data_IF_005901119335
#
_entry.id   IF_005901119335
#
_cell.length_a   1.000
_cell.length_b   1.000
_cell.length_c   1.000
_cell.angle_alpha   90.00
_cell.angle_beta   90.00
_cell.angle_gamma   90.00
#
_symmetry.space_group_name_H-M   'P 1'
#
loop_
_entity.id
_entity.type
_entity.pdbx_description
1 polymer ?
#
# COMPACT_ATOMS: atom_id res chain seq x y z
N UNK A 1 37.71 -18.28 28.20
CA UNK A 1 38.21 -16.81 27.54
C UNK A 1 37.53 -17.05 25.91
N UNK A 2 38.12 -17.75 24.92
CA UNK A 2 38.55 -17.70 23.73
C UNK A 2 36.05 -18.39 23.68
N UNK A 3 36.09 -19.38 24.08
CA UNK A 3 34.58 -19.62 24.20
C UNK A 3 33.74 -18.92 24.27
N UNK A 4 33.68 -18.05 25.43
CA UNK A 4 32.79 -17.19 26.05
C UNK A 4 32.68 -16.39 24.93
N UNK A 5 33.99 -15.50 24.29
CA UNK A 5 33.64 -14.17 23.34
C UNK A 5 33.23 -15.20 21.87
N UNK A 6 33.63 -15.97 21.48
CA UNK A 6 32.32 -16.50 20.38
C UNK A 6 31.15 -16.88 20.87
N UNK A 7 30.66 -17.26 21.45
CA UNK A 7 29.69 -17.27 22.02
C UNK A 7 28.73 -15.88 22.23
N UNK A 8 29.28 -14.69 22.65
CA UNK A 8 28.56 -13.68 22.53
C UNK A 8 29.04 -12.89 21.29
N UNK A 9 29.89 -13.36 20.36
CA UNK A 9 30.01 -13.09 18.70
C UNK A 9 28.35 -13.55 18.24
N UNK A 10 28.16 -14.88 18.50
CA UNK A 10 27.33 -15.56 18.06
C UNK A 10 25.67 -14.66 18.43
N UNK A 11 25.65 -14.63 19.78
CA UNK A 11 24.29 -13.43 20.41
C UNK A 11 24.32 -12.41 19.68
N UNK A 12 25.20 -12.02 19.35
CA UNK A 12 25.41 -10.46 18.59
C UNK A 12 24.91 -10.50 17.29
N UNK A 13 25.29 -11.61 16.41
CA UNK A 13 25.00 -12.09 15.11
C UNK A 13 23.04 -11.62 15.05
N UNK A 14 22.96 -13.03 16.11
CA UNK A 14 21.81 -13.81 15.76
C UNK A 14 20.41 -12.47 16.36
N UNK A 15 21.18 -11.52 17.44
CA UNK A 15 20.02 -10.33 17.49
C UNK A 15 20.12 -9.43 16.67
N UNK A 16 21.35 -8.68 15.66
CA UNK A 16 21.37 -8.10 14.72
C UNK A 16 20.49 -8.90 13.20
N UNK A 17 20.17 -10.10 13.19
CA UNK A 17 20.02 -10.61 12.14
C UNK A 17 17.84 -10.74 12.41
N UNK A 18 17.79 -11.02 13.55
CA UNK A 18 16.21 -10.55 14.23
C UNK A 18 15.86 -9.33 14.44
N UNK A 19 16.55 -8.40 14.22
CA UNK A 19 16.22 -6.91 14.35
C UNK A 19 15.86 -6.36 12.98
N UNK A 20 16.86 -6.87 12.10
CA UNK A 20 17.10 -6.52 10.92
C UNK A 20 15.76 -6.88 9.74
N UNK A 21 15.45 -8.56 10.13
CA UNK A 21 13.79 -9.11 9.82
C UNK A 21 13.08 -8.31 10.34
N UNK A 22 12.67 -8.24 11.20
CA UNK A 22 11.82 -7.42 12.60
C UNK A 22 11.64 -5.53 11.89
N UNK A 23 12.53 -4.93 11.46
CA UNK A 23 12.29 -4.09 10.86
C UNK A 23 11.58 -4.06 9.32
N UNK A 24 12.44 -5.37 8.62
CA UNK A 24 11.92 -5.51 7.37
C UNK A 24 10.11 -5.92 7.26
N UNK A 25 9.78 -6.84 8.60
CA UNK A 25 8.54 -7.44 8.62
C UNK A 25 7.53 -6.81 9.16
N UNK A 26 7.83 -5.71 10.01
CA UNK A 26 7.42 -4.60 10.24
C UNK A 26 6.65 -3.64 9.01
N UNK A 27 6.14 -4.31 8.35
CA UNK A 27 4.83 -3.64 7.08
C UNK A 27 4.72 -2.29 7.48
N UNK A 28 5.73 -1.26 6.75
CA UNK A 28 5.28 0.73 7.56
C UNK A 28 4.18 0.56 6.81
N UNK A 29 3.40 0.06 6.18
CA UNK A 29 1.92 0.04 5.64
C UNK A 29 1.17 0.77 6.26
N UNK A 30 1.35 0.71 8.16
CA UNK A 30 0.02 0.78 9.00
C UNK A 30 -0.32 1.74 9.79
N UNK A 31 0.90 2.88 10.03
CA UNK A 31 0.75 3.79 10.82
C UNK A 31 0.26 5.09 10.60
N UNK A 32 -0.19 5.70 8.79
CA UNK A 32 -0.17 6.68 8.66
C UNK A 32 -1.86 6.97 7.68
N UNK A 33 -2.44 5.94 7.91
CA UNK A 33 -3.56 5.84 7.46
C UNK A 33 -4.46 5.12 7.64
N UNK A 34 -5.59 5.23 8.55
CA UNK A 34 -6.29 4.02 8.64
C UNK A 34 -7.73 3.53 7.42
N UNK A 35 -7.58 4.15 6.44
CA UNK A 35 -8.15 3.65 4.71
C UNK A 35 -7.18 2.63 4.07
N UNK A 36 -7.65 1.75 4.06
CA UNK A 36 -7.63 0.91 3.30
C UNK A 36 -8.32 1.07 1.69
N UNK A 37 -7.24 1.27 1.04
CA UNK A 37 -8.28 1.54 -0.21
C UNK A 37 -9.16 0.58 -0.67
N UNK A 38 -10.17 0.74 -1.62
CA UNK A 38 -11.09 0.57 -1.85
C UNK A 38 -11.31 -1.23 -2.86
N UNK A 39 -9.81 -1.21 -3.00
CA UNK A 39 -9.42 -2.39 -4.43
C UNK A 39 -9.20 -3.62 -3.33
N UNK A 40 -7.98 -3.23 -1.97
CA UNK A 40 -8.05 -4.16 -1.26
C UNK A 40 -9.16 -3.97 0.07
N UNK A 41 -10.01 -3.48 -0.16
CA UNK A 41 -11.33 -3.41 1.01
C UNK A 41 -12.43 -4.65 0.35
N UNK A 42 -12.47 -4.94 -0.77
CA UNK A 42 -13.42 -5.90 -1.63
C UNK A 42 -12.54 -7.35 -1.28
N UNK A 43 -11.17 -7.53 -0.61
CA UNK A 43 -10.73 -8.76 -0.30
C UNK A 43 -11.33 -9.04 0.96
N UNK A 44 -11.89 -8.27 1.73
CA UNK A 44 -12.45 -8.59 2.78
C UNK A 44 -14.39 -9.23 3.06
N UNK A 45 -14.78 -8.67 1.80
CA UNK A 45 -15.95 -8.92 1.87
C UNK A 45 -16.14 -10.89 1.86
N UNK A 46 -17.19 -11.29 2.56
CA UNK A 46 -17.70 -12.33 2.57
C UNK A 46 -18.83 -12.64 1.20
N UNK A 47 -18.42 -14.29 1.18
CA UNK A 47 -18.45 -15.09 0.32
C UNK A 47 -19.87 -15.28 -0.11
N UNK A 48 -20.43 -15.04 0.91
CA UNK A 48 -22.33 -15.25 1.12
C UNK A 48 -23.07 -14.04 0.00
N UNK A 49 -22.21 -12.86 0.00
CA UNK A 49 -22.49 -11.63 -0.25
C UNK A 49 -21.99 -11.13 -1.85
N UNK A 50 -20.86 -12.29 -2.07
CA UNK A 50 -19.84 -12.02 -3.27
C UNK A 50 -20.68 -11.72 -4.65
N UNK A 51 -21.67 -12.35 -4.75
CA UNK A 51 -22.03 -11.94 -5.81
C UNK A 51 -22.75 -10.84 -6.21
N UNK A 52 -23.77 -10.40 -5.07
CA UNK A 52 -24.19 -8.88 -5.32
C UNK A 52 -23.16 -8.02 -5.33
N UNK A 53 -22.53 -8.53 -4.44
CA UNK A 53 -21.21 -7.14 -3.97
C UNK A 53 -20.46 -6.95 -5.63
N UNK A 54 -20.08 -8.43 -5.97
CA UNK A 54 -19.67 -7.67 -7.19
C UNK A 54 -20.34 -6.90 -8.39
N UNK A 55 -21.29 -7.77 -8.52
CA UNK A 55 -22.42 -7.31 -9.52
C UNK A 55 -22.82 -5.66 -9.33
N UNK A 56 -22.99 -4.95 -7.95
CA UNK A 56 -22.87 -3.54 -7.63
C UNK A 56 -21.67 -2.77 -8.28
N UNK A 57 -20.70 -3.47 -7.85
CA UNK A 57 -19.12 -3.08 -8.08
C UNK A 57 -18.73 -2.75 -9.70
N UNK A 58 -19.29 -3.99 -10.16
CA UNK A 58 -18.86 -3.83 -11.66
C UNK A 58 -20.04 -2.72 -12.32
N UNK A 59 -21.45 -2.75 -11.90
CA UNK A 59 -21.77 -1.07 -12.20
C UNK A 59 -21.52 -0.05 -11.61
N UNK A 60 -20.72 0.02 -10.65
CA UNK A 60 -20.25 1.18 -10.08
C UNK A 60 -18.89 1.45 -10.81
N UNK A 61 -18.26 0.65 -11.11
CA UNK A 61 -16.81 0.63 -12.41
C UNK A 61 -17.52 0.93 -13.21
N UNK A 62 -18.56 0.73 -13.94
CA UNK A 62 -18.81 1.85 -15.08
C UNK A 62 -19.27 3.33 -15.15
N UNK A 63 -19.74 3.40 -14.17
CA UNK A 63 -20.31 4.75 -13.86
C UNK A 63 -19.73 5.92 -12.87
N UNK A 64 -18.23 5.27 -12.98
CA UNK A 64 -17.50 6.30 -11.89
C UNK A 64 -16.94 6.82 -12.34
N UNK A 65 -17.06 8.01 -11.51
CA UNK A 65 -16.33 9.68 -12.33
C UNK A 65 -14.86 9.60 -12.53
N UNK A 66 -14.63 10.43 -13.45
CA UNK A 66 -13.16 10.63 -13.95
C UNK A 66 -11.81 10.71 -12.79
N UNK A 67 -12.54 11.87 -12.32
CA UNK A 67 -11.60 12.15 -10.87
C UNK A 67 -11.77 10.90 -9.74
N UNK A 68 -12.40 10.98 -9.61
CA UNK A 68 -12.42 9.08 -8.42
C UNK A 68 -11.59 8.12 -9.32
N UNK A 69 -11.67 7.84 -10.39
CA UNK A 69 -10.08 6.88 -11.06
C UNK A 69 -9.08 7.68 -10.93
N UNK A 70 -9.25 8.66 -11.35
CA UNK A 70 -7.60 9.38 -11.22
C UNK A 70 -7.29 9.07 -9.46
N UNK A 71 -7.56 9.15 -8.68
CA UNK A 71 -7.62 8.75 -7.16
C UNK A 71 -6.98 7.40 -7.05
N UNK A 72 -8.12 7.04 -7.20
CA UNK A 72 -7.30 5.05 -7.42
C UNK A 72 -6.19 4.85 -7.95
N UNK A 73 -5.85 5.17 -9.05
CA UNK A 73 -4.45 5.19 -9.74
C UNK A 73 -3.75 5.77 -8.91
N UNK A 74 -4.12 6.81 -7.99
CA UNK A 74 -2.64 6.98 -7.36
C UNK A 74 -2.69 6.38 -5.95
N UNK A 75 -3.41 5.94 -5.00
CA UNK A 75 -3.85 4.66 -4.38
C UNK A 75 -3.14 3.85 -4.29
N UNK A 76 -3.17 3.25 -5.85
CA UNK A 76 -2.44 2.23 -6.62
C UNK A 76 -1.06 2.00 -6.54
N UNK A 77 -0.47 4.11 -6.54
CA UNK A 77 1.05 3.46 -6.75
C UNK A 77 1.87 4.83 -5.59
N UNK A 78 2.66 3.84 -4.70
CA UNK A 78 2.73 4.69 -3.46
C UNK A 78 3.58 5.98 -3.59
N UNK A 79 4.39 6.43 -4.63
CA UNK A 79 4.96 7.36 -4.75
C UNK A 79 3.94 9.22 -5.02
N UNK A 80 2.87 8.12 -5.64
CA UNK A 80 1.41 9.63 -6.21
C UNK A 80 0.79 9.65 -4.80
N UNK A 81 0.23 8.69 -3.87
CA UNK A 81 -0.17 8.14 -2.68
C UNK A 81 0.23 9.08 -1.43
N UNK A 82 1.43 9.28 -1.65
CA UNK A 82 2.57 10.16 -0.56
C UNK A 82 2.17 11.62 -1.19
N UNK A 83 2.43 11.82 -2.26
CA UNK A 83 2.63 13.14 -2.81
C UNK A 83 1.01 13.71 -2.82
N UNK A 84 -0.33 12.86 -2.82
CA UNK A 84 -1.33 13.69 -2.87
C UNK A 84 -1.81 13.80 -1.41
N UNK A 85 -0.94 13.08 -0.40
CA UNK A 85 -1.56 13.70 1.27
C UNK A 85 -1.23 14.95 1.30
N UNK A 86 -0.16 15.26 0.75
CA UNK A 86 0.65 16.79 0.55
C UNK A 86 -0.24 18.44 -0.30
N UNK A 87 -0.69 17.45 -1.96
CA UNK A 87 -0.98 18.36 -2.85
C UNK A 87 -2.04 17.75 -3.35
N UNK A 88 -2.98 16.72 -2.66
CA UNK A 88 -4.11 16.42 -3.34
C UNK A 88 -4.50 15.36 -4.71
N UNK A 89 -5.01 14.72 -4.60
CA UNK A 89 -4.85 13.89 -5.80
C UNK A 89 -5.07 13.88 -7.41
N UNK A 90 -5.39 15.39 -7.60
CA UNK A 90 -5.23 16.22 -9.03
C UNK A 90 -3.83 16.52 -9.12
N UNK A 91 -3.38 17.38 -8.69
CA UNK A 91 -1.87 17.22 -9.01
C UNK A 91 -1.00 15.89 -8.47
N UNK A 92 -0.85 15.14 -8.01
CA UNK A 92 -0.37 13.91 -7.66
C UNK A 92 -0.13 13.55 -8.87
N UNK A 93 -1.90 13.21 -9.34
CA UNK A 93 -2.00 12.23 -10.74
C UNK A 93 -1.65 13.02 -11.98
N UNK A 94 -1.61 14.10 -12.37
CA UNK A 94 -0.69 15.22 -12.79
C UNK A 94 0.89 15.01 -13.34
N UNK A 95 1.08 15.26 -11.94
CA UNK A 95 2.57 14.83 -11.33
C UNK A 95 3.40 13.41 -11.97
N UNK A 96 2.95 12.34 -11.62
CA UNK A 96 3.15 11.39 -12.08
C UNK A 96 2.64 10.86 -13.40
N UNK A 97 1.43 10.93 -13.48
CA UNK A 97 0.56 10.56 -14.76
C UNK A 97 0.55 11.08 -16.00
N UNK A 98 0.52 12.51 -15.70
CA UNK A 98 -0.11 13.59 -16.91
C UNK A 98 1.07 13.72 -18.01
N UNK A 99 2.23 13.16 -18.40
CA UNK A 99 3.35 13.17 -19.21
C UNK A 99 2.58 12.54 -20.10
N UNK A 100 1.69 10.91 -20.26
CA UNK A 100 1.44 10.67 -21.38
C UNK A 100 0.23 10.51 -22.11
N UNK A 101 0.31 12.42 -21.90
CA UNK A 101 -0.61 12.90 -23.41
C UNK A 101 0.44 13.59 -24.27
N UNK A 102 1.27 12.99 -25.13
CA UNK A 102 1.83 12.90 -26.71
C UNK A 102 1.27 12.01 -27.33
N UNK A 103 0.22 12.49 -28.54
CA UNK A 103 -0.13 11.56 -29.13
C UNK A 103 0.23 11.34 -29.95
#
# INVERSE_FOLDING_TARGET
MRTVVILMLLAVLVMAATCYVSIYSEQPFAFSDPFINRQRANDFIQADTRLGAITRERIRERTKAPQERQREICENYYPCEIYASHHGYAAAYMHYFGRRRTK
#
